data_IF_426809398913
#
_entry.id   IF_426809398913
#
_cell.length_a   1.000
_cell.length_b   1.000
_cell.length_c   1.000
_cell.angle_alpha   90.00
_cell.angle_beta   90.00
_cell.angle_gamma   90.00
#
_symmetry.space_group_name_H-M   'P 1'
#
loop_
_entity.id
_entity.type
_entity.pdbx_description
1 polymer ?
#
# COMPACT_ATOMS: atom_id res chain seq x y z
N UNK A 1 -4.23 5.33 -0.39
CA UNK A 1 -3.85 3.84 -0.20
C UNK A 1 -2.61 4.06 0.71
N UNK A 2 -1.74 4.31 -0.52
CA UNK A 2 -0.12 4.45 -0.01
C UNK A 2 0.55 5.46 -0.94
N UNK A 3 1.25 6.18 0.03
CA UNK A 3 1.84 7.15 -0.30
C UNK A 3 3.69 7.16 -0.95
N UNK A 4 3.75 7.96 -1.94
CA UNK A 4 5.24 7.68 -2.57
C UNK A 4 6.54 7.79 -1.70
N UNK A 5 6.31 8.31 -0.36
CA UNK A 5 7.47 8.42 0.10
C UNK A 5 7.54 6.98 1.13
N UNK A 6 6.91 6.41 1.50
CA UNK A 6 6.71 5.29 2.00
C UNK A 6 7.27 4.03 0.80
N UNK A 7 7.15 4.21 -0.79
CA UNK A 7 7.63 3.11 -1.48
C UNK A 7 8.84 2.95 -1.69
N UNK A 8 9.33 1.93 -1.77
CA UNK A 8 10.84 1.20 -2.17
C UNK A 8 10.96 0.62 -3.39
N UNK A 9 12.49 0.51 -3.27
CA UNK A 9 12.78 -0.82 -4.98
C UNK A 9 12.63 -1.99 -3.72
N UNK A 10 11.83 -2.75 -4.10
CA UNK A 10 11.84 -4.55 -3.44
C UNK A 10 13.00 -5.21 -4.42
N UNK A 11 12.78 -5.30 -5.63
CA UNK A 11 12.91 -6.03 -6.97
C UNK A 11 11.88 -7.17 -7.20
N UNK A 12 10.95 -7.06 -6.51
CA UNK A 12 10.12 -8.14 -6.77
C UNK A 12 9.17 -8.41 -7.87
N UNK A 13 8.88 -7.28 -8.72
CA UNK A 13 8.09 -6.92 -9.87
C UNK A 13 6.75 -6.48 -9.63
N UNK A 14 6.42 -6.19 -8.18
CA UNK A 14 5.22 -5.25 -7.96
C UNK A 14 5.69 -4.05 -7.20
N UNK A 15 5.11 -3.27 -7.10
CA UNK A 15 5.07 -1.63 -6.06
C UNK A 15 4.79 -2.30 -4.97
N UNK A 16 5.93 -1.87 -4.58
CA UNK A 16 6.20 -2.29 -2.71
C UNK A 16 6.08 -1.07 -1.81
N UNK A 17 5.10 -1.30 -0.67
CA UNK A 17 5.41 0.00 0.51
C UNK A 17 5.89 -0.35 1.71
N UNK A 18 6.23 0.20 2.36
CA UNK A 18 6.72 -0.03 3.86
C UNK A 18 5.83 -0.04 4.97
N UNK A 19 5.00 0.97 4.63
CA UNK A 19 3.04 1.25 5.41
C UNK A 19 2.22 2.19 4.65
N UNK A 20 1.02 1.71 4.87
CA UNK A 20 -0.04 2.54 4.48
C UNK A 20 -0.42 3.66 4.77
N UNK A 21 -0.59 4.92 3.63
CA UNK A 21 -0.80 5.77 3.70
C UNK A 21 -1.54 6.39 5.20
N UNK A 22 -2.52 5.42 5.33
CA UNK A 22 -3.49 5.72 6.73
C UNK A 22 -4.14 4.47 6.97
N UNK A 23 -3.65 4.09 8.17
CA UNK A 23 -4.29 2.51 8.08
C UNK A 23 -5.72 2.27 8.19
N UNK A 24 -6.25 2.51 8.73
CA UNK A 24 -7.71 2.57 8.65
C UNK A 24 -8.30 2.07 7.37
N UNK A 25 -7.80 2.96 6.06
CA UNK A 25 -7.92 2.49 4.83
C UNK A 25 -7.23 1.23 4.40
N UNK A 26 -7.20 0.46 5.06
CA UNK A 26 -6.34 -0.86 4.52
C UNK A 26 -6.49 -2.04 5.55
N UNK A 27 -7.19 -3.00 5.22
CA UNK A 27 -7.30 -4.23 6.71
C UNK A 27 -6.52 -5.82 5.42
N UNK A 28 -5.99 -5.86 7.03
CA UNK A 28 -5.07 -6.99 6.86
C UNK A 28 -5.99 -8.67 7.02
N UNK A 29 -5.89 -9.36 6.16
CA UNK A 29 -6.51 -10.65 6.24
C UNK A 29 -5.76 -11.75 6.12
N UNK A 30 -5.90 -12.52 7.21
CA UNK A 30 -5.24 -14.17 7.00
C UNK A 30 -6.19 -14.78 5.78
N UNK A 31 -4.79 -15.05 5.18
CA UNK A 31 -5.23 -15.66 3.89
C UNK A 31 -4.00 -17.33 3.83
N UNK A 32 -4.87 -18.16 3.67
CA UNK A 32 -4.11 -19.66 4.23
C UNK A 32 -4.00 -21.07 3.04
N UNK A 33 -4.61 -19.91 1.97
CA UNK A 33 -4.56 -20.58 0.52
C UNK A 33 -3.23 -21.30 0.33
N UNK A 34 -3.23 -22.79 -0.47
CA UNK A 34 -1.99 -22.90 -1.53
C UNK A 34 -1.08 -23.80 -0.38
N UNK A 35 -1.21 -24.08 1.13
CA UNK A 35 -0.74 -24.00 2.05
C UNK A 35 0.40 -23.35 2.26
N UNK A 36 0.11 -22.05 2.30
CA UNK A 36 0.73 -21.20 2.47
C UNK A 36 0.41 -20.18 3.70
N UNK A 37 0.66 -19.78 4.57
CA UNK A 37 -0.09 -18.54 5.62
C UNK A 37 0.51 -17.50 5.17
N UNK A 38 0.08 -15.92 4.22
CA UNK A 38 0.70 -14.80 3.77
C UNK A 38 -0.78 -14.07 4.84
N UNK A 39 -0.43 -12.99 4.35
CA UNK A 39 -1.67 -11.82 5.13
C UNK A 39 -1.92 -11.17 3.54
N UNK A 40 -2.94 -11.49 3.28
CA UNK A 40 -4.07 -10.66 2.37
C UNK A 40 -4.38 -8.95 2.78
N UNK A 41 -3.86 -8.17 2.18
CA UNK A 41 -4.26 -6.57 2.02
C UNK A 41 -5.39 -6.43 1.06
N UNK A 42 -6.51 -5.81 1.79
CA UNK A 42 -7.70 -5.10 1.08
C UNK A 42 -8.20 -3.88 1.22
N UNK A 43 -8.57 -3.35 0.38
CA UNK A 43 -9.03 -1.70 0.56
C UNK A 43 -10.44 -2.00 1.78
N UNK A 44 -10.30 -0.89 2.78
CA UNK A 44 -11.15 -1.00 3.46
C UNK A 44 -12.67 -0.54 3.58
N UNK A 45 -12.87 0.64 2.13
CA UNK A 45 -14.35 0.95 1.31
C UNK A 45 -14.82 -0.37 0.81
N UNK A 46 -13.54 -0.59 -0.21
CA UNK A 46 -13.94 -1.14 -1.66
C UNK A 46 -13.88 -2.33 -1.38
N UNK A 47 -13.44 -3.05 -0.10
CA UNK A 47 -13.04 -4.41 -0.19
C UNK A 47 -12.09 -5.33 -1.37
N UNK A 48 -11.55 -4.21 -2.15
CA UNK A 48 -10.79 -4.49 -2.94
C UNK A 48 -9.47 -5.26 -2.76
N UNK A 49 -9.59 -6.33 -3.89
CA UNK A 49 -8.04 -7.19 -3.05
C UNK A 49 -6.65 -6.25 -3.96
N UNK A 50 -5.52 -6.21 -3.25
CA UNK A 50 -4.70 -4.94 -2.79
C UNK A 50 -3.33 -5.74 -3.41
N UNK A 51 -3.09 -7.17 -2.68
CA UNK A 51 -2.01 -7.99 -2.64
C UNK A 51 -1.84 -8.56 -1.22
N UNK A 52 -0.36 -9.05 -0.65
CA UNK A 52 -0.01 -9.32 0.42
C UNK A 52 0.80 -8.34 1.31
N UNK A 53 0.87 -8.83 2.71
CA UNK A 53 2.19 -8.11 3.53
C UNK A 53 2.92 -9.16 3.72
N UNK A 54 4.46 -8.67 4.21
CA UNK A 54 5.35 -9.90 4.32
C UNK A 54 6.54 -8.87 5.32
N UNK A 55 6.82 -9.84 5.90
CA UNK A 55 7.54 -9.33 7.54
C UNK A 55 9.35 -9.01 6.40
N UNK A 56 10.06 -8.81 5.37
CA UNK A 56 11.00 -8.87 4.73
C UNK A 56 11.50 -7.76 4.12
N UNK A 57 10.60 -6.19 4.70
CA UNK A 57 11.10 -5.02 4.51
C UNK A 57 11.90 -4.44 5.07
N UNK A 58 12.13 -3.22 4.64
CA UNK A 58 12.83 -1.91 5.11
C UNK A 58 13.24 -1.90 6.75
N UNK A 59 14.11 -1.54 7.74
CA UNK A 59 13.48 -0.29 8.73
C UNK A 59 12.93 0.51 8.29
N UNK A 60 12.45 0.96 8.94
CA UNK A 60 11.84 0.77 10.56
C UNK A 60 10.99 -0.40 10.97
N UNK A 61 10.24 -0.64 9.70
CA UNK A 61 8.99 -1.39 10.15
C UNK A 61 9.14 -3.08 9.87
N UNK A 62 9.77 -3.03 9.14
CA UNK A 62 10.13 -4.11 8.66
C UNK A 62 9.04 -5.04 7.82
N UNK A 63 8.40 -4.29 7.40
CA UNK A 63 7.24 -4.24 6.48
C UNK A 63 7.13 -4.26 4.82
N UNK A 64 6.74 -4.85 4.01
CA UNK A 64 6.67 -5.35 2.86
C UNK A 64 5.13 -5.47 2.45
N UNK A 65 4.33 -4.15 2.19
CA UNK A 65 3.10 -4.18 1.54
C UNK A 65 3.38 -4.24 -0.39
N UNK A 66 3.34 -5.79 -0.64
CA UNK A 66 3.29 -6.07 -1.71
C UNK A 66 2.03 -5.62 -2.56
N UNK A 67 2.31 -4.46 -3.50
CA UNK A 67 0.64 -4.30 -3.74
C UNK A 67 0.81 -4.13 -5.68
N UNK A 68 -0.41 -5.04 -5.52
CA UNK A 68 -0.75 -4.86 -7.57
C UNK A 68 -1.12 -3.39 -7.97
N UNK A 69 -0.07 -3.33 -8.82
CA UNK A 69 -0.67 -1.82 -10.13
C UNK A 69 -2.11 -1.80 -10.73
N UNK A 70 -2.58 -2.84 -10.57
CA UNK A 70 -3.87 -2.77 -11.39
C UNK A 70 -4.75 -2.07 -10.53
N UNK A 71 -4.49 -2.56 -9.06
CA UNK A 71 -4.98 -2.53 -7.87
C UNK A 71 -5.44 -0.54 -7.54
N UNK A 72 -4.07 -0.08 -8.13
CA UNK A 72 -4.21 1.36 -7.98
C UNK A 72 -4.16 2.30 -8.97
N UNK A 73 -4.83 3.74 -9.09
CA UNK A 73 -4.24 4.37 -9.98
C UNK A 73 -3.22 5.66 -9.42
N UNK A 74 -2.38 6.39 -9.88
CA UNK A 74 -1.67 7.27 -9.32
C UNK A 74 -1.89 8.38 -9.62
N UNK A 75 -1.95 9.30 -8.60
CA UNK A 75 -2.16 10.88 -8.28
C UNK A 75 -1.23 11.66 -7.82
N UNK A 76 -0.17 12.03 -9.15
CA UNK A 76 0.81 12.87 -8.89
C UNK A 76 0.19 14.27 -7.87
N UNK A 77 1.75 14.50 -7.46
CA UNK A 77 1.40 15.64 -6.64
C UNK A 77 0.86 16.89 -6.28
N UNK A 78 1.12 17.51 -7.92
CA UNK A 78 0.21 18.54 -8.34
C UNK A 78 -1.15 18.49 -8.77
N UNK A 79 -1.48 17.07 -8.35
CA UNK A 79 -2.92 16.82 -8.89
C UNK A 79 -3.99 16.77 -7.44
N UNK A 80 -2.94 16.84 -6.14
CA UNK A 80 -4.00 16.16 -5.40
C UNK A 80 -4.60 17.00 -5.24
N UNK A 81 -4.76 18.29 -4.78
CA UNK A 81 -5.99 19.57 -4.51
C UNK A 81 -7.03 19.20 -5.31
N UNK A 82 -6.66 19.13 -6.85
CA UNK A 82 -7.38 19.27 -8.16
C UNK A 82 -8.64 17.62 -8.35
N UNK A 83 -7.81 16.77 -7.11
CA UNK A 83 -8.45 15.63 -6.95
C UNK A 83 -9.52 15.59 -5.96
N UNK A 84 -9.51 16.44 -4.99
CA UNK A 84 -9.85 16.27 -3.73
C UNK A 84 -8.81 15.53 -2.35
N UNK A 85 -8.02 15.72 -2.18
CA UNK A 85 -6.89 15.33 -1.85
C UNK A 85 -6.26 16.24 -1.47
N UNK A 86 -6.76 17.31 -0.85
CA UNK A 86 -5.19 18.28 -0.30
C UNK A 86 -4.98 18.16 0.85
N UNK A 87 -6.15 17.59 1.74
CA UNK A 87 -5.03 16.89 3.57
C UNK A 87 -3.91 16.14 3.10
N UNK A 88 -3.56 15.83 2.06
CA UNK A 88 -2.30 14.79 1.90
C UNK A 88 -1.27 16.13 1.37
N UNK A 89 -1.54 16.80 0.75
CA UNK A 89 -0.27 17.84 0.23
C UNK A 89 0.91 18.43 1.15
N UNK A 90 0.24 18.69 2.08
CA UNK A 90 1.19 19.24 3.47
C UNK A 90 2.48 17.92 3.82
N UNK A 91 2.55 16.50 3.01
CA UNK A 91 3.49 15.47 3.67
C UNK A 91 4.36 15.34 2.36
N UNK A 92 4.18 16.07 1.26
CA UNK A 92 5.33 16.30 0.57
C UNK A 92 5.72 17.52 0.04
N UNK A 93 5.60 18.51 0.84
CA UNK A 93 6.53 19.66 1.50
C UNK A 93 7.40 19.89 2.16
#
# INVERSE_FOLDING_TARGET
LFSSLDKFKSGTGWPSFSRPLVSKNVVEKKDSKFFMVRTEVRSTNGDSHLGHLFDDGPKPTGLRYCINSASLEFIPVNELEKRGYEEFVPLFE
#
